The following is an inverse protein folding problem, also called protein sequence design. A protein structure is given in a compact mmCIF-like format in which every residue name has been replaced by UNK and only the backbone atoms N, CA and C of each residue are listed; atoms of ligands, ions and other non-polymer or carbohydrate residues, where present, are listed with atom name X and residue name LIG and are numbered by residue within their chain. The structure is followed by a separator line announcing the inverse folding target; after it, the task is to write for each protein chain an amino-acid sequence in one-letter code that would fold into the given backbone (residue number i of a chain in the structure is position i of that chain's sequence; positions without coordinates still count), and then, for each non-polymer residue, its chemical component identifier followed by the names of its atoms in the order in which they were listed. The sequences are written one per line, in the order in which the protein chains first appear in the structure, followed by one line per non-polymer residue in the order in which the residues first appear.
data_IF_864813101070
#
_entry.id   IF_864813101070
#
_cell.length_a   1.000
_cell.length_b   1.000
_cell.length_c   1.000
_cell.angle_alpha   90.00
_cell.angle_beta   90.00
_cell.angle_gamma   90.00
#
_symmetry.space_group_name_H-M   'P 1'
#
loop_
_entity.id
_entity.type
_entity.pdbx_description
1 polymer ?
#
# COMPACT_ATOMS: atom_id res chain seq x y z
N UNK A 1 -14.73 -2.39 -12.51
CA UNK A 1 -13.00 -1.74 -11.99
C UNK A 1 -12.22 -1.97 -13.01
N UNK A 2 -11.87 -3.17 -13.51
CA UNK A 2 -10.69 -3.89 -14.15
C UNK A 2 -10.45 -2.58 -15.16
N UNK A 3 -11.03 -1.74 -16.01
CA UNK A 3 -10.68 -1.01 -16.37
C UNK A 3 -9.89 -0.15 -16.44
N UNK A 4 -10.69 0.69 -14.82
CA UNK A 4 -9.54 1.70 -13.88
C UNK A 4 -8.28 0.83 -13.49
N UNK A 5 -7.81 -0.17 -12.98
CA UNK A 5 -6.59 -0.87 -12.79
C UNK A 5 -6.02 -1.44 -14.19
N UNK A 6 -6.44 -1.34 -15.08
CA UNK A 6 -5.65 -1.68 -16.39
C UNK A 6 -5.27 0.02 -16.79
N UNK A 7 -6.21 0.97 -16.38
CA UNK A 7 -5.73 2.32 -16.99
C UNK A 7 -4.42 2.63 -15.82
N UNK A 8 -4.13 2.58 -15.09
CA UNK A 8 -2.66 2.94 -14.07
C UNK A 8 -1.30 2.01 -14.11
N UNK A 9 -1.10 2.65 -14.86
CA UNK A 9 0.74 2.43 -15.08
C UNK A 9 1.50 1.43 -13.92
N UNK A 10 1.10 2.03 -12.55
CA UNK A 10 1.88 1.59 -11.82
C UNK A 10 1.00 1.03 -10.41
N UNK A 11 1.44 -0.08 -10.52
CA UNK A 11 0.51 -1.41 -9.28
C UNK A 11 0.29 -0.57 -7.81
N UNK A 12 1.67 0.27 -7.16
CA UNK A 12 1.58 0.86 -6.32
C UNK A 12 0.51 2.45 -6.01
N UNK A 13 0.29 2.94 -6.99
CA UNK A 13 -0.51 3.69 -7.15
C UNK A 13 -1.86 3.72 -7.39
N UNK A 14 -2.21 2.68 -8.10
CA UNK A 14 -3.40 1.47 -8.59
C UNK A 14 -3.76 1.04 -7.17
N UNK A 15 -3.24 0.36 -5.89
CA UNK A 15 -3.37 0.36 -4.54
C UNK A 15 -4.12 1.47 -4.14
N UNK A 16 -3.40 2.41 -4.09
CA UNK A 16 -3.59 3.95 -3.17
C UNK A 16 -5.00 4.48 -3.64
N UNK A 17 -5.23 4.66 -5.32
CA UNK A 17 -6.37 5.12 -5.42
C UNK A 17 -7.60 4.33 -5.12
N UNK A 18 -7.57 2.59 -5.32
CA UNK A 18 -8.26 2.21 -4.87
C UNK A 18 -8.80 1.66 -3.47
N UNK A 19 -7.93 2.38 -2.36
CA UNK A 19 -7.65 2.38 -1.43
C UNK A 19 -8.15 3.91 -0.95
N UNK A 20 -8.68 5.06 -1.34
CA UNK A 20 -9.43 5.68 -1.51
C UNK A 20 -10.80 5.67 -1.44
N UNK A 21 -11.33 4.63 -2.04
CA UNK A 21 -12.30 4.07 -2.58
C UNK A 21 -12.73 3.02 -1.53
N UNK A 22 -11.46 2.07 -0.96
CA UNK A 22 -12.58 1.36 0.23
C UNK A 22 -12.04 1.86 1.93
N UNK A 23 -11.76 3.42 1.75
CA UNK A 23 -12.01 4.07 2.89
C UNK A 23 -13.19 4.63 2.88
N UNK A 24 -14.13 5.06 1.79
CA UNK A 24 -15.22 5.79 1.53
C UNK A 24 -16.08 5.74 2.90
N UNK A 25 -15.88 6.72 3.24
CA UNK A 25 -17.02 6.76 4.77
C UNK A 25 -17.72 8.23 4.30
N UNK A 26 -19.26 7.98 3.61
CA UNK A 26 -20.24 8.96 3.48
C UNK A 26 -20.89 9.68 4.87
N UNK A 27 -21.23 11.18 4.13
CA UNK A 27 -21.43 12.38 5.49
C UNK A 27 -22.95 11.77 5.91
N UNK A 28 -23.11 12.26 7.22
CA UNK A 28 -24.39 11.70 7.91
C UNK A 28 -25.54 12.70 7.05
N UNK A 29 -26.42 12.01 6.77
CA UNK A 29 -27.75 12.63 6.66
C UNK A 29 -28.27 13.14 7.83
N UNK A 30 -29.06 14.87 8.36
CA UNK A 30 -29.45 15.61 8.99
C UNK A 30 -30.71 15.35 8.79
N UNK A 31 -31.60 15.01 9.73
CA UNK A 31 -33.26 14.92 9.92
C UNK A 31 -33.84 14.00 10.18
N UNK A 32 -35.05 14.24 10.60
CA UNK A 32 -35.90 13.60 11.77
C UNK A 32 -36.94 12.89 11.17
N UNK A 33 -37.60 11.64 11.26
CA UNK A 33 -38.40 10.81 10.51
C UNK A 33 -38.22 9.92 9.43
N UNK A 34 -39.15 9.11 8.97
CA UNK A 34 -38.91 7.60 8.38
C UNK A 34 -38.16 8.14 6.82
N UNK A 35 -38.06 8.98 6.28
CA UNK A 35 -37.73 9.27 5.39
C UNK A 35 -35.66 9.37 5.34
N UNK A 36 -35.58 10.22 6.77
CA UNK A 36 -34.55 10.16 7.24
C UNK A 36 -33.43 8.32 7.02
N UNK A 37 -34.19 7.85 8.25
CA UNK A 37 -34.16 6.78 8.40
C UNK A 37 -33.67 5.79 6.79
N UNK A 38 -35.03 6.11 6.49
CA UNK A 38 -34.37 5.11 5.05
C UNK A 38 -33.51 5.62 4.23
N UNK A 39 -33.20 6.66 4.06
CA UNK A 39 -32.16 7.50 3.63
C UNK A 39 -30.51 6.95 3.78
N UNK A 40 -30.49 7.05 5.32
CA UNK A 40 -28.91 6.54 6.27
C UNK A 40 -28.70 4.97 5.77
N UNK A 41 -29.98 4.30 5.76
CA UNK A 41 -29.47 2.81 5.82
C UNK A 41 -29.56 2.50 3.98
N UNK A 42 -29.82 3.62 3.12
CA UNK A 42 -29.91 3.23 1.80
C UNK A 42 -28.16 3.57 1.72
N UNK A 43 -27.81 4.54 1.97
CA UNK A 43 -26.36 5.41 2.00
C UNK A 43 -25.43 4.62 2.86
N UNK A 44 -25.83 3.66 3.99
CA UNK A 44 -24.63 3.04 4.62
C UNK A 44 -24.73 1.78 3.28
N UNK A 45 -25.99 1.00 2.81
CA UNK A 45 -25.55 0.27 2.23
C UNK A 45 -24.90 0.44 0.53
N UNK A 46 -25.39 1.31 0.05
CA UNK A 46 -24.42 2.31 -1.16
C UNK A 46 -22.83 1.95 -0.92
N UNK A 47 -22.44 2.76 0.30
CA UNK A 47 -20.93 2.48 0.93
C UNK A 47 -20.39 1.54 1.03
N UNK A 48 -21.09 0.32 1.84
CA UNK A 48 -20.15 -0.87 2.38
C UNK A 48 -20.36 -1.63 0.57
N UNK A 49 -21.20 -1.56 -0.33
CA UNK A 49 -21.27 -2.11 -1.35
C UNK A 49 -20.00 -1.67 -2.67
N UNK A 50 -19.69 -0.30 -2.33
CA UNK A 50 -18.84 0.71 -2.96
C UNK A 50 -17.57 0.15 -2.13
N UNK A 51 -16.88 0.18 -0.89
CA UNK A 51 -15.73 -0.42 -0.44
C UNK A 51 -15.45 -2.13 -0.54
N UNK A 52 -16.73 -2.72 -0.82
CA UNK A 52 -16.27 -4.37 -0.81
C UNK A 52 -16.28 -4.43 -2.28
N UNK A 53 -16.74 -3.52 -3.38
CA UNK A 53 -16.71 -3.88 -4.88
C UNK A 53 -14.87 -3.15 -5.06
N UNK A 54 -14.32 -2.41 -4.10
CA UNK A 54 -12.77 -1.66 -4.46
C UNK A 54 -12.09 -2.90 -3.39
N UNK A 55 -11.96 -4.05 -3.00
CA UNK A 55 -11.56 -4.50 -2.75
C UNK A 55 -11.51 -5.78 -3.41
N UNK A 56 -11.73 -6.29 -4.11
CA UNK A 56 -11.65 -7.20 -4.88
C UNK A 56 -10.31 -7.08 -6.64
N UNK A 57 -10.44 -5.84 -6.86
CA UNK A 57 -9.40 -5.57 -7.64
C UNK A 57 -8.11 -5.08 -7.12
N UNK A 58 -8.01 -4.93 -5.81
CA UNK A 58 -6.88 -4.54 -4.81
C UNK A 58 -6.11 -5.92 -5.04
N UNK A 59 -6.82 -7.00 -4.65
CA UNK A 59 -6.57 -8.18 -4.04
C UNK A 59 -5.41 -8.97 -5.29
N UNK A 60 -6.40 -8.50 -7.05
CA UNK A 60 -5.74 -8.75 -8.24
C UNK A 60 -4.42 -7.85 -8.33
N UNK A 61 -4.74 -6.40 -8.26
CA UNK A 61 -2.80 -5.77 -7.82
C UNK A 61 -2.60 -6.36 -7.09
N UNK A 62 -2.30 -6.34 -5.72
CA UNK A 62 -1.55 -7.47 -5.09
C UNK A 62 -1.04 -8.60 -5.68
N UNK A 63 -1.84 -9.30 -6.24
CA UNK A 63 -0.91 -10.53 -7.24
C UNK A 63 0.07 -10.18 -8.09
N UNK A 64 0.18 -9.01 -8.85
CA UNK A 64 0.44 -8.48 -10.06
C UNK A 64 1.85 -7.47 -9.58
N UNK A 65 1.61 -6.82 -8.37
CA UNK A 65 3.04 -5.92 -7.50
C UNK A 65 4.24 -6.51 -6.80
N UNK A 66 5.19 -5.95 -7.31
CA UNK A 66 6.63 -6.36 -7.29
C UNK A 66 7.25 -4.65 -6.36
N UNK A 67 7.55 -5.04 -4.79
CA UNK A 67 7.39 -4.32 -3.85
C UNK A 67 9.22 -4.23 -4.40
N UNK A 68 9.79 -2.86 -4.08
CA UNK A 68 11.16 -2.34 -3.77
C UNK A 68 11.99 -3.19 -3.09
N UNK A 69 11.46 -3.17 -1.91
CA UNK A 69 12.17 -3.66 -0.64
C UNK A 69 11.18 -4.51 0.43
N UNK A 70 11.89 -5.10 0.96
CA UNK A 70 10.63 -6.09 2.20
C UNK A 70 10.00 -4.89 2.68
N UNK A 71 11.14 -3.96 3.46
CA UNK A 71 9.88 -2.91 4.49
C UNK A 71 8.57 -2.17 3.56
N UNK A 72 8.32 -2.11 2.21
CA UNK A 72 7.78 -2.12 1.26
C UNK A 72 6.52 -2.93 1.26
N UNK A 73 7.27 -3.65 1.00
CA UNK A 73 6.32 -4.92 0.90
C UNK A 73 5.51 -5.51 2.44
N UNK A 74 5.87 -4.86 3.38
CA UNK A 74 5.22 -4.99 4.74
C UNK A 74 4.36 -3.90 5.07
N UNK A 75 4.66 -2.82 4.63
CA UNK A 75 4.16 -1.46 4.45
C UNK A 75 2.84 -1.59 3.74
N UNK A 76 3.02 -2.15 2.56
CA UNK A 76 1.75 -2.40 1.93
C UNK A 76 0.61 -3.32 1.99
N UNK A 77 1.34 -4.86 3.03
CA UNK A 77 0.50 -5.19 3.56
C UNK A 77 -0.32 -4.84 4.47
N UNK A 78 0.18 -4.29 5.38
CA UNK A 78 -0.23 -3.63 6.96
C UNK A 78 -1.75 -2.86 6.17
N UNK A 79 -1.45 -2.07 5.02
CA UNK A 79 -2.01 -0.99 4.52
C UNK A 79 -3.25 -1.72 3.75
N UNK A 80 -2.95 -3.21 3.33
CA UNK A 80 -4.33 -3.52 2.26
C UNK A 80 -5.27 -4.02 3.47
N UNK A 81 -4.23 -4.84 4.22
CA UNK A 81 -5.09 -5.62 5.47
C UNK A 81 -5.48 -4.61 6.22
N UNK A 82 -5.41 -3.55 7.01
CA UNK A 82 -6.24 -2.65 7.13
C UNK A 82 -7.70 -2.29 6.63
N UNK A 83 -7.48 -1.99 5.46
CA UNK A 83 -9.03 -2.12 4.65
C UNK A 83 -9.73 -3.19 4.81
N UNK A 84 -8.91 -4.15 4.47
CA UNK A 84 -10.29 -5.58 5.16
C UNK A 84 -10.28 -5.81 6.20
N UNK A 85 -9.69 -5.64 7.35
CA UNK A 85 -10.19 -5.31 8.74
C UNK A 85 -11.30 -4.50 9.04
N UNK A 86 -11.23 -3.10 8.41
CA UNK A 86 -11.89 -2.06 8.52
C UNK A 86 -13.61 -2.66 8.37
N UNK A 87 -13.37 -2.95 7.10
CA UNK A 87 -14.79 -3.95 6.12
C UNK A 87 -15.08 -5.17 7.01
N UNK A 88 -14.53 -5.45 7.56
CA UNK A 88 -14.82 -7.00 8.52
C UNK A 88 -15.45 -6.59 9.56
N UNK A 89 -15.62 -5.68 9.87
CA UNK A 89 -16.05 -4.92 11.09
C UNK A 89 -17.61 -4.64 10.95
N UNK A 90 -17.66 -4.29 9.30
CA UNK A 90 -19.19 -3.93 8.95
C UNK A 90 -19.82 -5.27 8.28
N UNK A 91 -19.40 -6.36 8.17
CA UNK A 91 -19.85 -7.19 7.51
C UNK A 91 -20.72 -8.05 8.40
N UNK A 92 -22.27 -7.57 8.14
CA UNK A 92 -22.95 -8.14 8.63
C UNK A 92 -23.84 -9.91 8.13
N UNK A 93 -22.83 -10.44 7.20
CA UNK A 93 -23.55 -11.72 6.61
C UNK A 93 -21.83 -12.49 6.33
N UNK A 94 -22.03 -13.58 6.96
CA UNK A 94 -21.51 -14.70 6.89
C UNK A 94 -20.57 -15.39 6.27
N UNK A 95 -20.90 -15.27 4.89
CA UNK A 95 -20.67 -15.53 3.37
C UNK A 95 -19.36 -14.44 3.23
N UNK A 96 -19.79 -12.92 3.05
CA UNK A 96 -19.22 -12.30 2.97
C UNK A 96 -18.06 -11.94 4.20
N UNK A 97 -18.26 -12.10 5.46
CA UNK A 97 -17.00 -12.35 6.13
C UNK A 97 -15.96 -13.30 5.69
N UNK A 98 -16.06 -14.65 5.33
CA UNK A 98 -15.65 -15.78 5.09
C UNK A 98 -14.90 -15.29 3.44
N UNK A 99 -15.42 -14.40 2.55
CA UNK A 99 -14.96 -14.37 1.86
C UNK A 99 -13.51 -13.34 1.93
N UNK A 100 -14.26 -12.30 3.06
CA UNK A 100 -13.17 -11.45 3.31
C UNK A 100 -11.82 -11.84 3.91
N UNK A 101 -11.88 -12.60 4.69
CA UNK A 101 -10.94 -13.56 5.40
C UNK A 101 -9.95 -14.32 4.80
N UNK A 102 -10.88 -14.84 3.39
CA UNK A 102 -9.84 -15.52 2.27
C UNK A 102 -9.35 -14.62 1.69
N UNK A 103 -9.68 -13.66 1.29
CA UNK A 103 -9.34 -12.45 0.59
C UNK A 103 -7.74 -11.82 1.06
N UNK A 104 -7.93 -11.71 2.92
CA UNK A 104 -7.01 -11.21 3.86
C UNK A 104 -5.96 -12.22 3.49
N UNK A 105 -5.94 -13.52 3.82
CA UNK A 105 -4.81 -15.41 4.00
C UNK A 105 -4.22 -14.80 2.39
N UNK A 106 -5.34 -14.78 1.16
CA UNK A 106 -3.94 -14.57 -0.08
C UNK A 106 -2.94 -13.45 0.07
N UNK A 107 -3.73 -12.29 0.67
CA UNK A 107 -3.24 -11.11 0.27
C UNK A 107 -1.73 -11.27 1.29
N UNK A 108 -1.76 -11.69 2.43
CA UNK A 108 -0.80 -12.17 3.29
C UNK A 108 0.37 -13.10 2.91
N UNK A 109 -0.18 -13.86 2.20
CA UNK A 109 0.76 -15.07 1.96
C UNK A 109 1.24 -14.72 0.47
N UNK A 110 1.07 -13.77 -0.40
CA UNK A 110 1.19 -12.88 -1.49
C UNK A 110 2.32 -12.17 -1.01
N UNK A 111 2.17 -10.97 -0.04
CA UNK A 111 3.37 -10.08 -0.08
C UNK A 111 4.62 -10.70 0.90
N UNK A 112 4.14 -12.17 1.94
CA UNK A 112 4.91 -12.47 2.45
C UNK A 112 5.76 -13.46 1.61
N UNK A 113 5.48 -14.16 0.48
CA UNK A 113 6.10 -14.78 -0.23
C UNK A 113 7.14 -14.03 -1.22
N UNK A 114 6.72 -12.68 -1.87
CA UNK A 114 7.31 -11.88 -2.57
C UNK A 114 7.91 -11.13 -1.70
N UNK A 115 7.76 -10.80 -0.68
CA UNK A 115 8.70 -9.76 0.35
C UNK A 115 9.47 -10.55 1.21
N UNK A 116 9.60 -11.93 1.13
CA UNK A 116 10.77 -13.03 1.71
C UNK A 116 11.74 -12.94 0.66
N UNK A 117 11.73 -12.75 -0.52
CA UNK A 117 13.07 -12.80 -2.00
C UNK A 117 13.59 -11.37 -1.67
N UNK A 118 12.62 -10.13 -0.93
CA UNK A 118 13.08 -8.77 -1.22
C UNK A 118 14.51 -8.43 -0.27
N UNK A 119 15.46 -7.53 -0.42
CA UNK A 119 16.73 -7.22 0.17
C UNK A 119 15.83 -6.21 1.85
N UNK A 120 16.61 -6.39 2.61
CA UNK A 120 15.84 -5.20 4.04
C UNK A 120 16.83 -4.24 3.63
N UNK A 121 15.91 -3.11 4.21
CA UNK A 121 16.34 -1.93 4.42
C UNK A 121 16.92 -1.60 5.55
N UNK A 122 18.33 -1.09 5.64
CA UNK A 122 18.98 -1.01 6.94
C UNK A 122 19.49 0.26 6.83
N UNK A 123 19.33 0.90 8.13
CA UNK A 123 19.46 2.49 8.28
C UNK A 123 21.24 2.35 8.36
N UNK A 124 21.69 3.59 7.67
CA UNK A 124 23.53 3.62 7.39
C UNK A 124 23.73 5.80 7.80
N UNK A 125 24.91 5.40 9.23
CA UNK A 125 24.78 7.17 9.53
C UNK A 125 26.39 7.16 9.42
N UNK A 126 26.76 8.38 8.26
CA UNK A 126 27.68 9.02 8.31
C UNK A 126 28.30 10.31 8.74
N UNK A 127 29.41 10.56 9.09
CA UNK A 127 29.83 11.74 9.75
C UNK A 127 29.95 13.23 9.22
N UNK A 128 29.36 13.24 7.67
CA UNK A 128 29.46 14.10 6.82
C UNK A 128 28.52 14.18 5.53
N UNK A 129 28.25 14.78 5.15
CA UNK A 129 27.06 14.74 3.75
C UNK A 129 28.27 14.38 2.50
N UNK A 130 28.29 13.70 1.64
CA UNK A 130 28.63 13.61 0.78
C UNK A 130 28.06 12.78 -0.59
N UNK A 131 28.34 12.67 -1.96
CA UNK A 131 27.74 12.61 -3.21
C UNK A 131 27.03 11.36 -3.26
N UNK A 132 25.98 11.42 -3.63
CA UNK A 132 25.42 9.51 -4.07
C UNK A 132 26.27 8.81 -4.55
N UNK A 133 27.37 9.25 -5.63
CA UNK A 133 28.02 7.66 -5.73
C UNK A 133 29.16 7.59 -5.16
N UNK A 134 29.46 8.01 -4.64
CA UNK A 134 31.11 7.98 -3.20
C UNK A 134 30.02 7.18 -2.22
N UNK A 135 28.40 7.58 -1.88
CA UNK A 135 28.03 6.89 -1.16
C UNK A 135 27.98 5.46 -1.18
N UNK A 136 27.27 5.23 -2.44
CA UNK A 136 26.99 4.17 -2.71
C UNK A 136 28.34 2.77 -3.39
N UNK A 137 29.52 3.43 -3.68
CA UNK A 137 30.85 3.12 -3.73
C UNK A 137 31.31 2.20 -2.50
N UNK A 138 30.80 3.14 -1.11
CA UNK A 138 31.24 2.68 -0.12
C UNK A 138 30.45 2.06 1.06
N UNK A 139 29.08 1.65 0.49
CA UNK A 139 28.14 0.89 0.99
C UNK A 139 27.95 -0.41 0.27
N UNK A 140 28.19 -0.32 -0.88
CA UNK A 140 27.79 -1.44 -2.01
C UNK A 140 29.48 -2.00 -2.50
N UNK A 141 30.07 -1.40 -2.60
CA UNK A 141 31.28 -1.76 -3.67
C UNK A 141 31.07 -1.43 -4.85
N UNK A 142 30.01 -0.78 -5.23
CA UNK A 142 29.45 -0.87 -7.02
C UNK A 142 28.81 0.31 -6.86
N UNK A 143 29.37 1.33 -8.10
CA UNK A 143 28.88 2.63 -8.44
C UNK A 143 27.65 2.60 -9.25
N UNK A 144 27.33 1.55 -9.88
CA UNK A 144 25.69 1.27 -10.52
C UNK A 144 24.46 1.18 -9.85
N UNK A 145 24.48 1.04 -8.54
CA UNK A 145 23.67 1.36 -7.36
C UNK A 145 23.40 2.76 -6.81
N UNK A 146 24.25 3.69 -7.50
CA UNK A 146 23.68 5.24 -7.51
C UNK A 146 22.16 5.82 -7.68
N UNK A 147 21.96 5.34 -8.68
CA UNK A 147 20.63 5.02 -8.86
C UNK A 147 19.65 5.37 -7.61
N UNK A 148 19.54 3.80 -7.66
CA UNK A 148 18.86 2.72 -6.69
C UNK A 148 18.77 4.07 -4.75
N UNK A 149 20.28 3.94 -4.15
CA UNK A 149 20.51 4.90 -3.07
C UNK A 149 19.45 6.55 -3.17
N UNK A 150 19.96 6.74 -4.49
CA UNK A 150 19.19 8.46 -4.78
C UNK A 150 18.01 8.12 -4.69
N UNK A 151 17.00 7.55 -5.21
CA UNK A 151 15.92 7.16 -5.05
C UNK A 151 15.33 6.30 -4.12
N UNK A 152 15.73 5.35 -2.62
CA UNK A 152 15.89 5.02 -1.71
C UNK A 152 15.97 6.62 -0.42
N UNK A 153 17.01 7.44 -0.60
CA UNK A 153 16.93 8.82 0.42
C UNK A 153 16.59 9.60 0.07
N UNK A 154 16.06 9.57 -1.39
CA UNK A 154 14.94 10.93 -2.05
C UNK A 154 16.28 12.26 -1.69
N UNK A 155 17.09 12.65 -1.76
CA UNK A 155 17.69 13.73 -1.51
C UNK A 155 17.23 15.08 -2.07
N UNK A 156 17.58 16.45 -1.54
CA UNK A 156 17.07 17.50 -2.36
C UNK A 156 18.07 17.27 -3.88
N UNK A 157 19.21 17.19 -3.01
CA UNK A 157 20.37 17.42 -4.54
C UNK A 157 21.12 16.29 -4.39
N UNK A 158 21.86 15.26 -5.13
CA UNK A 158 22.43 13.81 -5.43
C UNK A 158 23.87 14.27 -4.78
N UNK A 159 24.56 14.95 -5.29
CA UNK A 159 25.81 15.66 -4.89
C UNK A 159 25.86 15.86 -3.10
N UNK A 160 24.81 16.01 -2.63
CA UNK A 160 24.57 16.54 -1.34
C UNK A 160 23.66 15.48 -0.51
N UNK A 161 23.92 13.90 -0.32
CA UNK A 161 23.42 12.78 0.66
C UNK A 161 22.69 13.32 1.90
N UNK A 162 21.92 13.30 2.31
CA UNK A 162 22.17 13.45 4.35
C UNK A 162 22.91 12.21 4.60
N UNK A 163 23.03 12.77 6.07
CA UNK A 163 24.14 11.90 7.12
C UNK A 163 23.16 10.43 7.64
N UNK A 164 21.97 10.66 7.21
CA UNK A 164 21.38 9.25 7.54
C UNK A 164 20.73 8.80 6.54
N UNK A 165 21.22 7.95 5.96
CA UNK A 165 19.91 7.30 5.03
C UNK A 165 20.03 6.05 5.06
N UNK A 166 18.28 4.91 4.99
CA UNK A 166 18.33 4.04 4.75
C UNK A 166 18.78 3.25 3.18
N UNK A 167 19.82 2.16 3.39
CA UNK A 167 19.45 1.95 2.23
C UNK A 167 19.58 0.04 2.01
N UNK A 168 19.52 -0.46 0.84
CA UNK A 168 19.15 -1.91 0.19
C UNK A 168 20.28 -2.97 1.00
N UNK A 169 20.18 -3.38 1.90
CA UNK A 169 21.54 -4.19 2.36
C UNK A 169 21.48 -5.45 1.83
N UNK A 170 22.52 -6.41 1.02
CA UNK A 170 22.49 -7.59 0.06
C UNK A 170 21.60 -8.99 0.63
#
# INVERSE_FOLDING_TARGET
MDVLVAGIADPGNAISLLGLLASYTPSTFGGSGVISGAREVAQDATSALLRRSALAPIGEVVATYVPTSYDEAMTTMEMVTGFIDAELLVAGDDRSYNAMIALRQSVVSALTTTGATMPALEAFSFRAPMPALVMASRLYQDAGRTDELIQQADPIHPAFMPTHVKALVR
#
